data_IF_791569489075
#
_entry.id   IF_791569489075
#
_cell.length_a   1.000
_cell.length_b   1.000
_cell.length_c   1.000
_cell.angle_alpha   90.00
_cell.angle_beta   90.00
_cell.angle_gamma   90.00
#
_symmetry.space_group_name_H-M   'P 1'
#
loop_
_entity.id
_entity.type
_entity.pdbx_description
1 polymer ?
#
# COMPACT_ATOMS: atom_id res chain seq x y z
N UNK A 1 8.78 -8.60 1.95
CA UNK A 1 8.65 -9.50 3.10
C UNK A 1 8.57 -10.62 2.76
N UNK A 2 7.60 -11.37 2.76
CA UNK A 2 7.48 -12.62 2.53
C UNK A 2 8.26 -13.63 1.24
N UNK A 3 8.28 -12.71 0.11
CA UNK A 3 9.38 -13.26 -0.67
C UNK A 3 10.85 -13.37 -0.28
N UNK A 4 11.20 -12.33 0.53
CA UNK A 4 12.32 -12.27 0.99
C UNK A 4 12.77 -13.58 2.46
N UNK A 5 11.68 -13.67 3.32
CA UNK A 5 11.59 -14.80 3.77
C UNK A 5 11.82 -15.98 3.12
N UNK A 6 11.28 -16.10 2.07
CA UNK A 6 11.27 -17.33 1.44
C UNK A 6 12.70 -17.91 1.01
N UNK A 7 13.17 -16.53 0.34
CA UNK A 7 15.05 -16.53 0.07
C UNK A 7 15.48 -17.39 1.11
N UNK A 8 15.19 -16.48 2.21
CA UNK A 8 16.09 -17.10 3.77
C UNK A 8 15.97 -18.34 3.82
N UNK A 9 14.97 -18.71 3.85
CA UNK A 9 14.13 -19.93 4.09
C UNK A 9 14.97 -21.32 3.46
N UNK A 10 15.55 -20.85 1.92
CA UNK A 10 15.64 -21.65 0.70
C UNK A 10 16.97 -21.79 1.20
N UNK A 11 17.47 -21.15 1.69
CA UNK A 11 19.14 -20.84 1.55
C UNK A 11 20.07 -20.60 3.06
N UNK A 12 18.84 -21.03 3.80
CA UNK A 12 19.25 -21.01 5.71
C UNK A 12 20.09 -22.19 5.58
N UNK A 13 21.21 -21.99 6.66
CA UNK A 13 22.07 -23.24 7.23
C UNK A 13 21.41 -23.92 7.91
N UNK A 14 20.33 -23.62 8.94
CA UNK A 14 19.60 -24.41 9.99
C UNK A 14 18.83 -25.15 9.24
N UNK A 15 18.83 -26.11 9.57
CA UNK A 15 17.60 -27.23 9.10
C UNK A 15 16.34 -26.80 10.15
N UNK A 16 15.08 -26.43 9.75
CA UNK A 16 14.04 -26.04 10.49
C UNK A 16 12.83 -26.28 9.37
N UNK A 17 11.85 -25.05 10.17
CA UNK A 17 10.32 -25.12 9.41
C UNK A 17 10.40 -23.60 9.14
N UNK A 18 11.60 -22.84 9.31
CA UNK A 18 11.29 -21.53 9.19
C UNK A 18 12.98 -21.03 9.03
N UNK A 19 13.14 -19.95 8.40
CA UNK A 19 14.12 -19.59 8.34
C UNK A 19 14.85 -19.09 9.83
N UNK A 20 16.16 -19.09 10.10
CA UNK A 20 16.70 -18.70 11.39
C UNK A 20 16.83 -17.47 11.59
N UNK A 21 16.84 -16.57 10.36
CA UNK A 21 17.00 -15.50 10.59
C UNK A 21 18.64 -14.26 11.04
N UNK A 22 19.39 -15.24 11.72
CA UNK A 22 20.45 -14.99 12.34
C UNK A 22 21.65 -15.74 11.68
N UNK A 23 21.53 -16.66 10.67
CA UNK A 23 23.21 -17.13 9.95
C UNK A 23 23.33 -16.19 9.01
N UNK A 24 24.89 -15.95 8.90
CA UNK A 24 25.31 -14.94 7.72
C UNK A 24 24.50 -14.71 6.30
N UNK A 25 23.86 -16.08 5.75
CA UNK A 25 23.28 -16.04 4.50
C UNK A 25 21.47 -15.43 4.65
N UNK A 26 20.98 -15.90 5.93
CA UNK A 26 19.90 -14.93 6.31
C UNK A 26 19.91 -13.52 6.26
N UNK A 27 21.32 -13.00 7.32
CA UNK A 27 21.38 -11.78 7.19
C UNK A 27 21.37 -10.78 5.91
N UNK A 28 22.03 -11.44 5.01
CA UNK A 28 23.09 -10.94 3.62
C UNK A 28 21.46 -11.09 2.80
N UNK A 29 20.90 -11.75 3.12
CA UNK A 29 19.62 -11.87 2.28
C UNK A 29 18.55 -10.70 2.54
N UNK A 30 18.31 -10.30 3.91
CA UNK A 30 17.93 -9.66 4.65
C UNK A 30 18.71 -7.96 4.34
N UNK A 31 19.46 -7.92 4.20
CA UNK A 31 20.25 -6.72 3.76
C UNK A 31 20.57 -6.49 2.32
N UNK A 32 20.03 -7.45 1.43
CA UNK A 32 20.03 -7.21 0.11
C UNK A 32 21.43 -7.24 -0.84
N UNK A 33 23.02 -7.63 -0.01
CA UNK A 33 23.72 -8.26 -0.15
C UNK A 33 24.41 -9.40 -0.39
N UNK A 34 23.21 -10.86 -0.13
CA UNK A 34 24.32 -12.09 -0.75
C UNK A 34 23.86 -12.02 -2.33
N UNK A 35 25.34 -12.56 -2.32
CA UNK A 35 25.63 -12.95 -4.34
C UNK A 35 24.69 -13.30 -4.97
N UNK A 36 23.96 -14.55 -4.66
CA UNK A 36 22.63 -15.04 -4.87
C UNK A 36 21.28 -14.56 -5.15
N UNK A 37 21.17 -13.79 -4.43
CA UNK A 37 19.71 -12.89 -4.36
C UNK A 37 19.95 -11.64 -5.07
N UNK A 38 18.88 -11.45 -5.65
CA UNK A 38 18.84 -9.81 -6.37
C UNK A 38 17.18 -9.68 -6.05
N UNK A 39 17.19 -8.24 -6.17
CA UNK A 39 15.44 -7.35 -6.29
C UNK A 39 15.53 -6.57 -6.89
N UNK A 40 14.71 -7.02 -8.00
CA UNK A 40 15.15 -5.79 -9.26
C UNK A 40 13.87 -4.69 -9.12
N UNK A 41 14.18 -3.13 -8.81
CA UNK A 41 13.27 -2.41 -8.10
C UNK A 41 12.94 -1.54 -9.56
N UNK A 42 11.66 -0.69 -9.74
CA UNK A 42 11.85 0.36 -10.92
C UNK A 42 12.99 1.11 -10.71
N UNK A 43 13.59 1.66 -11.46
CA UNK A 43 14.15 3.14 -11.43
C UNK A 43 13.23 3.98 -11.91
N UNK A 44 12.89 4.72 -11.29
CA UNK A 44 11.58 6.08 -11.56
C UNK A 44 10.30 5.48 -11.67
N UNK A 45 9.84 5.34 -13.07
CA UNK A 45 8.38 5.12 -13.12
C UNK A 45 8.20 3.76 -13.46
N UNK A 46 9.32 3.09 -14.36
CA UNK A 46 9.69 1.82 -14.55
C UNK A 46 10.91 0.58 -14.68
N UNK A 47 10.85 -0.27 -14.84
CA UNK A 47 11.70 -1.41 -14.85
C UNK A 47 12.03 -1.08 -16.19
N UNK A 48 13.18 -1.06 -16.71
CA UNK A 48 13.78 -0.57 -17.77
C UNK A 48 14.75 -2.17 -18.20
N UNK A 49 14.38 -2.41 -20.01
CA UNK A 49 14.87 -3.54 -20.82
C UNK A 49 16.44 -3.87 -20.29
N UNK A 50 17.30 -3.02 -19.71
CA UNK A 50 18.36 -2.86 -19.73
C UNK A 50 18.93 -3.36 -18.27
N UNK A 51 18.30 -3.32 -17.21
CA UNK A 51 18.07 -3.70 -15.72
C UNK A 51 17.56 -5.62 -16.16
N UNK A 52 16.42 -5.55 -16.99
CA UNK A 52 16.08 -6.95 -16.68
C UNK A 52 16.91 -7.57 -17.73
N UNK A 53 17.67 -7.63 -18.71
CA UNK A 53 18.75 -8.49 -19.23
C UNK A 53 19.93 -8.68 -18.57
N UNK A 54 20.55 -7.62 -17.94
CA UNK A 54 21.28 -7.98 -16.76
C UNK A 54 20.82 -8.74 -15.89
N UNK A 55 19.63 -8.76 -15.31
CA UNK A 55 19.33 -9.72 -14.17
C UNK A 55 19.21 -11.24 -14.72
N UNK A 56 18.80 -11.26 -15.63
CA UNK A 56 18.64 -12.49 -16.53
C UNK A 56 20.31 -13.15 -16.80
N UNK A 57 20.99 -11.91 -17.23
CA UNK A 57 22.18 -12.77 -17.40
C UNK A 57 23.12 -13.55 -16.24
N UNK A 58 22.13 -12.81 -15.35
CA UNK A 58 22.96 -13.24 -13.74
C UNK A 58 21.99 -14.53 -13.43
N UNK A 59 20.71 -14.48 -13.44
CA UNK A 59 19.94 -15.56 -13.05
C UNK A 59 20.28 -16.85 -13.87
N UNK A 60 21.18 -16.65 -14.82
CA UNK A 60 21.02 -17.70 -16.07
C UNK A 60 22.48 -18.43 -14.93
N UNK A 61 23.47 -17.88 -14.91
CA UNK A 61 24.84 -18.65 -13.91
C UNK A 61 24.23 -19.43 -12.62
N UNK A 62 24.92 -20.13 -12.42
CA UNK A 62 25.16 -21.48 -11.34
C UNK A 62 24.85 -20.59 -9.94
N UNK A 63 24.16 -21.01 -8.83
CA UNK A 63 24.40 -20.56 -7.59
C UNK A 63 25.56 -20.26 -7.70
N UNK A 64 26.76 -19.81 -6.51
CA UNK A 64 27.87 -19.96 -6.13
C UNK A 64 28.14 -20.27 -4.90
N UNK A 65 26.73 -19.63 -3.75
CA UNK A 65 27.08 -20.12 -2.46
C UNK A 65 25.81 -21.00 -2.06
N UNK A 66 24.43 -20.48 -2.92
CA UNK A 66 22.95 -20.82 -2.38
C UNK A 66 23.00 -21.85 -2.41
N UNK A 67 21.94 -22.82 -2.47
CA UNK A 67 20.99 -23.65 -2.66
C UNK A 67 20.30 -23.65 -3.85
N UNK A 68 19.75 -21.86 -3.47
CA UNK A 68 19.12 -21.95 -4.40
C UNK A 68 19.20 -19.78 -5.10
N UNK A 69 19.18 -19.61 -6.40
CA UNK A 69 19.57 -18.69 -6.56
C UNK A 69 18.33 -17.54 -7.00
N UNK A 70 17.85 -16.55 -6.15
CA UNK A 70 16.33 -16.23 -6.32
C UNK A 70 16.43 -14.54 -6.68
N UNK A 71 15.69 -14.36 -7.37
CA UNK A 71 15.51 -13.00 -8.13
C UNK A 71 14.00 -12.86 -7.78
N UNK A 72 13.74 -11.13 -7.21
CA UNK A 72 12.79 -11.04 -6.59
C UNK A 72 12.30 -9.81 -7.94
N UNK A 73 11.18 -9.44 -8.35
CA UNK A 73 10.82 -8.18 -9.38
C UNK A 73 9.68 -7.69 -8.80
N UNK A 74 9.98 -6.98 -8.05
CA UNK A 74 9.46 -5.73 -7.02
C UNK A 74 8.61 -5.03 -8.28
N UNK A 75 6.84 -4.85 -7.84
CA UNK A 75 6.38 -3.84 -8.36
C UNK A 75 6.45 -4.19 -10.16
N UNK A 76 6.23 -5.06 -10.45
CA UNK A 76 6.17 -6.41 -11.32
C UNK A 76 4.81 -5.40 -12.87
N UNK A 77 3.96 -4.73 -12.12
CA UNK A 77 3.49 -3.81 -13.14
C UNK A 77 3.94 -2.94 -13.96
N UNK A 78 5.06 -2.50 -13.66
CA UNK A 78 5.96 -1.13 -14.09
C UNK A 78 7.38 -2.31 -15.33
N UNK A 79 6.83 -3.39 -15.43
CA UNK A 79 7.45 -4.30 -16.59
C UNK A 79 6.94 -3.52 -17.98
N UNK A 80 8.22 -2.86 -18.87
CA UNK A 80 8.05 -2.41 -20.04
C UNK A 80 7.41 -3.78 -21.03
N UNK A 81 7.03 -3.58 -22.10
CA UNK A 81 6.21 -4.78 -23.32
C UNK A 81 7.68 -5.47 -23.49
N UNK A 82 9.36 -4.59 -23.62
CA UNK A 82 10.07 -5.66 -24.20
C UNK A 82 10.73 -6.23 -23.02
N UNK A 83 10.81 -5.42 -22.18
CA UNK A 83 11.17 -6.38 -20.72
C UNK A 83 10.42 -7.36 -20.27
N UNK A 84 9.09 -7.62 -20.51
CA UNK A 84 8.52 -8.30 -19.97
C UNK A 84 8.59 -9.95 -21.09
N UNK A 85 8.53 -9.13 -22.42
CA UNK A 85 9.06 -10.46 -23.43
C UNK A 85 10.53 -11.37 -23.16
N UNK A 86 11.39 -10.53 -22.55
CA UNK A 86 12.83 -11.09 -22.61
C UNK A 86 12.74 -12.25 -21.48
N UNK A 87 11.60 -12.13 -20.12
CA UNK A 87 11.39 -13.09 -19.51
C UNK A 87 10.53 -14.29 -19.88
N UNK A 88 10.23 -14.47 -21.28
CA UNK A 88 9.33 -15.65 -21.18
C UNK A 88 10.10 -16.92 -21.65
N UNK A 89 11.32 -17.10 -22.46
CA UNK A 89 12.40 -18.15 -22.50
C UNK A 89 12.82 -18.39 -21.23
N UNK A 90 13.11 -17.64 -20.09
CA UNK A 90 13.75 -18.22 -19.07
C UNK A 90 12.48 -18.60 -17.77
N UNK A 91 11.06 -18.56 -18.19
CA UNK A 91 10.05 -18.98 -17.43
C UNK A 91 9.51 -20.34 -18.10
N UNK A 92 9.73 -20.44 -19.31
CA UNK A 92 9.54 -21.62 -20.06
C UNK A 92 10.57 -22.93 -19.80
N UNK A 93 11.63 -22.34 -19.85
CA UNK A 93 12.97 -23.25 -19.52
C UNK A 93 14.07 -22.54 -18.27
N UNK A 94 13.57 -22.45 -17.19
CA UNK A 94 14.46 -22.00 -16.21
C UNK A 94 15.46 -22.54 -15.42
N UNK A 95 16.63 -22.06 -15.08
CA UNK A 95 17.79 -22.58 -14.79
C UNK A 95 18.32 -23.57 -13.84
N UNK A 96 18.73 -24.46 -13.47
CA UNK A 96 18.27 -25.20 -12.55
C UNK A 96 18.31 -24.54 -11.23
N UNK A 97 17.78 -25.08 -9.62
CA UNK A 97 18.16 -23.67 -8.89
C UNK A 97 17.94 -22.57 -8.45
N UNK A 98 17.40 -22.43 -9.67
CA UNK A 98 16.72 -20.91 -9.66
C UNK A 98 15.26 -20.28 -9.16
N UNK A 99 15.05 -19.15 -8.47
CA UNK A 99 13.65 -19.06 -8.28
C UNK A 99 13.23 -17.75 -8.24
N UNK A 100 12.31 -17.58 -9.44
CA UNK A 100 12.13 -15.99 -9.68
C UNK A 100 10.74 -15.73 -9.20
N UNK A 101 10.60 -14.64 -8.46
CA UNK A 101 9.53 -13.82 -7.89
C UNK A 101 8.99 -12.60 -8.76
N UNK A 102 7.67 -12.86 -8.98
CA UNK A 102 7.01 -11.25 -9.73
C UNK A 102 5.93 -11.28 -8.61
N UNK A 103 6.17 -9.77 -8.21
CA UNK A 103 5.82 -9.14 -6.80
C UNK A 103 4.59 -8.03 -7.83
N UNK A 104 3.14 -8.22 -7.36
CA UNK A 104 2.13 -7.32 -8.29
C UNK A 104 1.06 -7.10 -7.25
N UNK A 105 0.70 -5.91 -7.55
CA UNK A 105 -0.92 -5.79 -6.54
C UNK A 105 -1.94 -6.29 -7.27
N UNK A 106 -2.14 -6.88 -8.66
CA UNK A 106 -3.17 -7.55 -9.03
C UNK A 106 -2.25 -8.44 -10.60
N UNK A 107 -2.88 -9.72 -10.52
CA UNK A 107 -2.43 -10.21 -11.91
C UNK A 107 -2.68 -9.25 -12.81
N UNK A 108 -3.86 -8.63 -13.37
CA UNK A 108 -4.38 -7.74 -14.69
C UNK A 108 -3.43 -6.76 -14.49
N UNK A 109 -2.39 -6.00 -13.89
CA UNK A 109 -1.55 -5.66 -14.11
C UNK A 109 -0.04 -5.79 -14.71
N UNK A 110 0.08 -7.38 -14.76
CA UNK A 110 1.28 -8.09 -14.84
C UNK A 110 0.54 -8.93 -16.84
N UNK A 111 1.55 -8.72 -18.08
CA UNK A 111 1.22 -9.10 -19.29
C UNK A 111 0.63 -10.75 -18.91
N UNK A 112 -0.31 -10.77 -19.20
CA UNK A 112 -1.16 -12.52 -19.99
C UNK A 112 0.21 -13.47 -19.87
N UNK A 113 0.95 -13.13 -20.68
CA UNK A 113 1.95 -14.15 -21.64
C UNK A 113 3.40 -14.47 -19.92
N UNK A 114 3.62 -13.27 -19.03
CA UNK A 114 4.20 -13.69 -17.85
C UNK A 114 3.38 -14.58 -16.98
N UNK A 115 2.06 -14.54 -16.36
CA UNK A 115 1.37 -14.63 -15.43
C UNK A 115 0.28 -16.39 -16.03
N UNK A 116 0.73 -16.23 -16.89
CA UNK A 116 0.16 -17.87 -17.80
C UNK A 116 1.09 -19.05 -17.22
N UNK A 117 2.77 -18.59 -17.26
CA UNK A 117 3.94 -18.95 -16.80
C UNK A 117 4.52 -19.08 -15.64
N UNK A 118 3.57 -18.53 -14.75
CA UNK A 118 3.50 -18.36 -13.15
C UNK A 118 2.81 -18.67 -12.30
N UNK A 119 3.20 -19.39 -11.57
CA UNK A 119 2.63 -19.75 -10.25
C UNK A 119 1.47 -18.43 -9.51
N UNK A 120 0.19 -18.75 -9.22
CA UNK A 120 -0.01 -17.30 -8.85
C UNK A 120 -0.70 -18.35 -7.47
N UNK A 121 0.89 -16.95 -6.47
CA UNK A 121 0.02 -16.83 -4.97
C UNK A 121 -0.91 -15.40 -4.34
N UNK A 122 -1.67 -16.09 -3.92
CA UNK A 122 -2.42 -14.73 -3.65
C UNK A 122 -2.61 -14.61 -2.18
N UNK A 123 -2.44 -13.06 -2.02
CA UNK A 123 -2.05 -12.94 -0.29
C UNK A 123 -3.54 -11.74 -0.16
N UNK A 124 -4.62 -12.32 0.67
CA UNK A 124 -5.53 -11.74 1.05
C UNK A 124 -5.45 -10.81 2.18
N UNK A 125 -6.45 -9.70 2.35
CA UNK A 125 -6.00 -8.82 3.43
C UNK A 125 -6.48 -9.84 4.91
N UNK A 126 -5.42 -9.16 5.30
CA UNK A 126 -4.96 -9.64 6.88
C UNK A 126 -6.70 -9.01 7.75
N UNK A 127 -7.03 -9.92 8.69
CA UNK A 127 -8.00 -9.48 9.44
C UNK A 127 -7.52 -8.54 10.34
N UNK A 128 -7.96 -7.42 11.05
CA UNK A 128 -7.95 -6.87 12.00
C UNK A 128 -7.52 -7.24 13.53
N UNK A 129 -7.71 -8.27 13.64
CA UNK A 129 -7.14 -9.10 14.65
C UNK A 129 -5.61 -9.39 14.18
N UNK A 130 -5.67 -10.12 13.37
CA UNK A 130 -3.88 -10.46 13.09
C UNK A 130 -3.13 -8.99 13.35
N UNK A 131 -3.51 -7.97 12.23
CA UNK A 131 -3.06 -6.60 11.74
C UNK A 131 -2.50 -5.97 13.07
N UNK A 132 -3.71 -6.06 14.09
CA UNK A 132 -3.30 -5.71 15.58
C UNK A 132 -2.71 -6.00 16.88
N UNK A 133 -2.37 -7.60 15.78
CA UNK A 133 -1.33 -8.27 16.74
C UNK A 133 0.29 -7.97 16.38
N UNK A 134 0.26 -8.08 15.61
CA UNK A 134 1.60 -7.53 14.40
C UNK A 134 1.97 -6.37 15.05
N UNK A 135 1.26 -5.24 14.76
CA UNK A 135 1.63 -4.16 15.29
C UNK A 135 1.69 -3.68 16.65
N UNK A 136 0.63 -4.51 17.54
CA UNK A 136 1.57 -4.41 19.28
C UNK A 136 2.52 -5.14 19.07
N UNK A 137 2.95 -6.51 18.37
CA UNK A 137 4.53 -6.54 18.78
C UNK A 137 5.65 -6.16 18.14
N UNK A 138 5.33 -5.44 17.51
CA UNK A 138 6.69 -4.94 16.43
C UNK A 138 6.19 -3.08 16.39
N UNK A 139 5.45 -2.35 17.19
CA UNK A 139 5.86 -1.05 17.46
C UNK A 139 5.28 -0.56 18.88
N UNK A 140 5.89 1.00 19.05
CA UNK A 140 5.15 1.14 20.32
C UNK A 140 4.37 2.11 20.29
N UNK A 141 3.20 1.99 19.18
CA UNK A 141 2.23 2.72 19.15
C UNK A 141 0.79 2.77 20.33
N UNK A 142 0.20 3.57 20.33
CA UNK A 142 -0.84 3.54 21.06
C UNK A 142 -2.13 2.52 20.55
N UNK A 143 -2.98 2.12 21.11
CA UNK A 143 -3.85 1.28 20.45
C UNK A 143 -4.73 2.04 19.53
N UNK A 144 -4.91 3.52 19.93
CA UNK A 144 -5.92 4.31 19.04
C UNK A 144 -5.21 4.48 17.50
N UNK A 145 -3.74 4.65 17.74
CA UNK A 145 -2.96 4.89 16.53
C UNK A 145 -3.19 3.62 16.01
N UNK A 146 -3.06 2.40 16.14
CA UNK A 146 -2.74 0.89 15.99
C UNK A 146 -4.72 0.82 15.19
N UNK A 147 -5.50 1.40 15.78
CA UNK A 147 -6.64 1.11 15.45
C UNK A 147 -6.63 2.08 14.18
N UNK A 148 -6.31 3.29 14.25
CA UNK A 148 -6.56 4.13 13.29
C UNK A 148 -5.29 3.36 11.64
N UNK A 149 -4.12 2.78 11.52
CA UNK A 149 -3.10 2.24 10.96
C UNK A 149 -4.37 0.98 10.61
N UNK A 150 -4.79 0.27 10.79
CA UNK A 150 -5.44 -1.50 10.90
C UNK A 150 -6.69 -0.65 9.89
N UNK A 151 -7.28 0.34 10.15
CA UNK A 151 -8.56 1.12 9.49
C UNK A 151 -7.85 1.51 8.08
N UNK A 152 -7.15 2.13 8.04
CA UNK A 152 -6.71 2.91 6.69
C UNK A 152 -5.59 1.80 6.02
N UNK A 153 -5.32 0.94 6.37
CA UNK A 153 -4.37 -0.48 5.87
C UNK A 153 -5.51 -0.91 5.27
N UNK A 154 -6.69 -1.64 5.28
CA UNK A 154 -7.54 -2.04 4.99
C UNK A 154 -7.06 -3.91 5.10
N UNK A 155 -6.70 -4.02 5.76
CA UNK A 155 -6.23 -5.58 5.99
C UNK A 155 -4.90 -5.46 5.70
N UNK A 156 -3.85 -4.07 5.15
CA UNK A 156 -2.32 -4.37 4.65
C UNK A 156 -1.88 -3.64 5.63
N UNK A 157 -0.47 -4.27 6.36
CA UNK A 157 0.42 -3.33 7.21
C UNK A 157 1.47 -2.97 6.39
N UNK A 158 1.24 -1.35 5.78
CA UNK A 158 1.79 -0.68 5.28
C UNK A 158 2.79 0.53 6.34
N UNK A 159 4.03 -0.19 5.99
CA UNK A 159 5.02 0.28 6.85
C UNK A 159 5.43 1.90 6.85
N UNK A 160 4.62 2.50 5.95
CA UNK A 160 4.92 3.84 5.83
C UNK A 160 3.33 4.81 6.15
N UNK A 161 2.16 4.16 6.75
CA UNK A 161 1.25 4.52 7.19
C UNK A 161 1.93 4.62 9.04
N UNK A 162 2.97 3.65 9.27
CA UNK A 162 3.55 3.47 11.11
C UNK A 162 4.14 4.60 11.17
N UNK A 163 5.27 4.95 10.09
CA UNK A 163 6.41 6.33 9.69
C UNK A 163 5.94 7.15 10.08
N UNK A 164 4.50 7.73 9.28
CA UNK A 164 4.00 8.88 9.16
C UNK A 164 2.62 8.90 9.72
N UNK A 165 2.48 8.27 11.13
CA UNK A 165 1.40 8.40 11.88
C UNK A 165 1.09 10.25 12.27
N UNK A 166 1.83 10.87 12.72
CA UNK A 166 1.55 12.38 12.78
C UNK A 166 0.55 12.67 11.69
N UNK A 167 1.44 12.68 10.42
CA UNK A 167 0.90 13.40 9.32
C UNK A 167 -0.49 12.84 9.06
N UNK A 168 -0.69 11.94 9.27
CA UNK A 168 -2.37 11.14 9.16
C UNK A 168 -3.54 11.51 10.28
N UNK A 169 -2.94 12.06 11.45
CA UNK A 169 -3.42 12.07 12.88
C UNK A 169 -3.70 13.88 12.02
N UNK A 170 -2.98 14.68 11.76
CA UNK A 170 -2.60 16.10 11.37
C UNK A 170 -3.92 16.32 10.16
N UNK A 171 -3.85 15.66 9.09
CA UNK A 171 -4.44 15.57 7.84
C UNK A 171 -6.40 15.34 8.58
N UNK A 172 -5.98 14.34 9.66
CA UNK A 172 -7.17 14.09 9.83
C UNK A 172 -8.58 14.98 10.84
N UNK A 173 -7.23 15.56 11.68
CA UNK A 173 -7.91 16.72 12.69
C UNK A 173 -8.33 18.07 11.45
N UNK A 174 -7.66 17.85 10.41
CA UNK A 174 -7.72 19.00 9.94
C UNK A 174 -9.37 18.16 8.77
N UNK A 175 -9.42 17.49 8.53
CA UNK A 175 -10.98 16.85 7.82
C UNK A 175 -11.82 16.86 8.69
N UNK A 176 -12.01 16.45 10.07
CA UNK A 176 -13.01 16.64 11.09
C UNK A 176 -13.10 18.49 11.70
N UNK A 177 -12.12 19.22 11.33
CA UNK A 177 -12.79 19.88 11.41
C UNK A 177 -13.47 20.65 10.60
N UNK A 178 -13.37 20.68 9.20
CA UNK A 178 -13.85 20.85 7.71
C UNK A 178 -15.36 20.70 7.78
N UNK A 179 -15.80 18.82 8.01
CA UNK A 179 -16.32 18.36 7.70
C UNK A 179 -17.36 18.58 8.96
N UNK A 180 -17.53 19.01 10.17
CA UNK A 180 -18.27 19.45 11.68
C UNK A 180 -18.15 20.89 11.57
N UNK A 181 -17.44 22.01 10.14
CA UNK A 181 -18.08 22.94 10.82
C UNK A 181 -17.82 24.29 9.06
N UNK A 182 -18.52 23.36 8.57
CA UNK A 182 -18.71 23.82 6.67
C UNK A 182 -18.83 25.09 6.35
N UNK A 183 -19.73 25.74 7.84
CA UNK A 183 -20.65 27.21 7.18
C UNK A 183 -19.88 28.18 7.83
N UNK A 184 -18.21 27.41 8.27
CA UNK A 184 -17.43 28.38 8.74
C UNK A 184 -15.80 28.58 8.55
N UNK A 185 -16.00 27.61 7.28
CA UNK A 185 -14.98 27.24 6.75
C UNK A 185 -14.77 28.74 5.05
N UNK A 186 -13.00 28.98 5.39
CA UNK A 186 -12.53 29.62 4.45
C UNK A 186 -12.13 29.33 3.28
N UNK A 187 -12.89 29.19 1.88
CA UNK A 187 -12.13 28.67 0.88
C UNK A 187 -11.47 28.78 0.76
N UNK A 188 -9.80 30.31 0.99
CA UNK A 188 -8.91 30.53 0.34
C UNK A 188 -8.06 29.21 1.83
N UNK A 189 -8.44 29.34 2.24
CA UNK A 189 -7.54 28.21 3.52
C UNK A 189 -7.65 26.39 2.80
N UNK A 190 -8.88 26.29 2.38
CA UNK A 190 -9.11 24.94 1.83
C UNK A 190 -7.98 24.88 0.06
N UNK A 191 -8.06 26.08 -0.50
CA UNK A 191 -7.07 25.65 -1.50
C UNK A 191 -5.69 26.09 -1.56
N UNK A 192 -5.17 26.61 -0.51
CA UNK A 192 -4.10 26.38 0.61
C UNK A 192 -3.49 25.30 0.47
N UNK A 193 -4.42 24.47 1.45
CA UNK A 193 -3.83 23.54 2.04
C UNK A 193 -3.97 22.43 0.94
N UNK A 194 -5.37 22.18 -0.21
CA UNK A 194 -4.93 21.36 -1.38
C UNK A 194 -3.75 21.46 -1.95
N UNK A 195 -3.35 23.34 -2.35
CA UNK A 195 -2.35 22.93 -3.35
C UNK A 195 -0.84 22.82 -2.16
N UNK A 196 -0.62 22.69 -1.01
CA UNK A 196 0.27 22.11 -0.29
C UNK A 196 0.27 20.82 -0.33
N UNK A 197 -1.09 19.73 0.06
CA UNK A 197 -0.97 18.44 -0.04
C UNK A 197 -0.38 17.82 -1.77
N UNK A 198 -0.94 18.82 -2.85
CA UNK A 198 -0.50 18.33 -4.03
C UNK A 198 0.91 18.51 -4.08
N UNK A 199 1.51 19.45 -4.00
CA UNK A 199 3.20 19.81 -3.59
C UNK A 199 3.49 18.99 -3.07
N UNK A 200 3.35 18.19 -2.27
CA UNK A 200 4.05 17.26 -1.04
C UNK A 200 4.84 15.93 -1.77
N UNK A 201 6.22 16.15 -0.81
CA UNK A 201 6.87 15.17 -1.16
C UNK A 201 6.34 13.29 -1.13
N UNK A 202 5.37 13.51 0.26
CA UNK A 202 5.23 12.47 0.61
C UNK A 202 3.93 12.01 0.27
N UNK A 203 3.62 12.48 -0.65
CA UNK A 203 1.85 11.96 -1.39
C UNK A 203 1.05 11.68 -0.32
N UNK A 204 0.78 12.86 0.29
CA UNK A 204 0.01 13.39 1.69
C UNK A 204 -1.24 13.52 0.90
N UNK A 205 -1.74 13.62 -0.19
CA UNK A 205 -3.00 13.52 -1.00
C UNK A 205 -3.18 12.17 -0.63
N UNK A 206 -2.91 10.92 -0.92
CA UNK A 206 -3.03 9.56 -0.88
C UNK A 206 -3.70 9.01 0.48
N UNK A 207 -3.45 10.02 1.60
CA UNK A 207 -3.68 9.93 3.06
C UNK A 207 -5.39 10.97 2.96
N UNK A 208 -4.96 11.86 2.64
CA UNK A 208 -6.16 12.98 2.14
C UNK A 208 -7.36 12.11 1.85
N UNK A 209 -6.99 11.37 0.60
CA UNK A 209 -8.46 10.58 -0.08
C UNK A 209 -8.92 9.54 0.81
N UNK A 210 -7.97 8.95 1.29
CA UNK A 210 -8.28 7.37 2.30
C UNK A 210 -9.08 7.94 3.43
N UNK A 211 -8.61 9.29 4.09
CA UNK A 211 -9.92 9.43 4.81
C UNK A 211 -10.72 10.13 4.36
N UNK A 212 -11.11 10.98 3.47
CA UNK A 212 -12.25 11.21 3.06
C UNK A 212 -13.25 9.96 2.72
N UNK A 213 -12.48 9.03 2.02
CA UNK A 213 -13.17 7.82 1.57
C UNK A 213 -14.17 7.57 2.76
N UNK A 214 -13.18 7.30 3.67
CA UNK A 214 -13.73 6.77 5.08
C UNK A 214 -15.01 7.58 5.70
N UNK A 215 -14.57 8.73 5.95
CA UNK A 215 -15.69 9.65 6.51
C UNK A 215 -16.80 9.41 5.91
N UNK A 216 -16.89 9.80 4.53
CA UNK A 216 -18.22 9.76 3.63
C UNK A 216 -18.88 8.17 3.81
N UNK A 217 -18.04 7.24 3.77
CA UNK A 217 -18.44 5.98 3.68
C UNK A 217 -19.14 5.98 5.46
N UNK A 218 -18.83 6.57 6.20
CA UNK A 218 -19.29 6.15 7.63
C UNK A 218 -20.53 7.45 8.03
N UNK A 219 -20.37 8.50 7.01
CA UNK A 219 -21.51 9.32 6.90
C UNK A 219 -22.29 9.06 6.23
N UNK A 220 -22.33 8.12 5.63
CA UNK A 220 -23.50 7.38 4.65
C UNK A 220 -24.07 5.78 5.17
N UNK A 221 -23.13 5.19 6.43
CA UNK A 221 -23.43 4.47 7.15
C UNK A 221 -24.46 5.04 7.91
N UNK A 222 -23.90 6.10 8.75
CA UNK A 222 -25.03 7.05 9.80
C UNK A 222 -26.11 7.25 9.50
N UNK A 223 -25.98 7.90 8.02
CA UNK A 223 -27.40 8.26 7.64
C UNK A 223 -28.49 7.48 7.01
N UNK A 224 -28.02 6.17 6.84
CA UNK A 224 -28.73 5.20 6.84
C UNK A 224 -29.39 4.06 8.05
N UNK A 225 -29.19 4.46 8.82
CA UNK A 225 -29.24 3.61 10.00
C UNK A 225 -28.92 2.65 10.27
N UNK A 226 -27.08 2.64 9.75
CA UNK A 226 -26.62 1.18 9.99
C UNK A 226 -26.01 1.27 11.59
N UNK A 227 -25.95 0.11 12.52
CA UNK A 227 -25.79 0.50 13.98
C UNK A 227 -24.82 0.77 14.31
N UNK A 228 -24.37 1.47 15.08
CA UNK A 228 -22.73 2.31 15.20
C UNK A 228 -21.80 1.31 15.63
N UNK A 229 -22.15 -0.58 15.71
CA UNK A 229 -21.09 -1.27 15.67
C UNK A 229 -20.49 -1.65 14.48
N UNK A 230 -20.87 -1.39 13.47
CA UNK A 230 -20.43 -1.61 11.54
C UNK A 230 -19.71 0.30 11.74
N UNK A 231 -20.01 1.24 12.35
CA UNK A 231 -19.51 2.50 11.73
C UNK A 231 -17.72 2.53 12.94
N UNK A 232 -16.75 3.03 12.20
CA UNK A 232 -15.52 2.75 12.82
C UNK A 232 -15.47 3.39 13.49
N UNK A 233 -14.57 2.65 15.07
CA UNK A 233 -14.68 2.70 16.38
C UNK A 233 -13.96 4.06 16.44
N UNK A 234 -12.91 4.20 15.77
CA UNK A 234 -11.21 4.88 15.98
C UNK A 234 -10.99 5.96 14.85
N UNK A 235 -11.73 6.94 15.24
CA UNK A 235 -11.48 8.57 14.92
C UNK A 235 -11.68 9.41 16.13
N UNK A 236 -10.70 9.32 16.47
CA UNK A 236 -10.33 9.72 17.78
C UNK A 236 -10.84 9.15 19.24
N UNK A 237 -10.01 8.56 20.05
CA UNK A 237 -10.13 8.35 21.55
C UNK A 237 -11.51 7.65 22.26
N UNK A 238 -12.79 7.86 21.37
CA UNK A 238 -14.30 6.86 22.03
C UNK A 238 -15.40 7.13 20.76
N UNK A 239 -15.86 5.83 21.01
CA UNK A 239 -16.78 5.58 19.83
C UNK A 239 -18.13 7.02 20.20
N UNK A 240 -18.42 7.16 21.17
CA UNK A 240 -19.05 8.01 21.35
C UNK A 240 -19.26 9.70 20.81
N UNK A 241 -17.73 9.84 20.84
CA UNK A 241 -16.95 10.80 19.79
C UNK A 241 -17.17 11.19 18.48
N UNK A 242 -16.85 9.78 17.76
CA UNK A 242 -17.44 9.62 16.70
C UNK A 242 -18.57 10.01 15.94
N UNK A 243 -19.40 9.31 17.11
CA UNK A 243 -21.37 9.80 16.25
C UNK A 243 -21.63 10.75 16.98
N UNK A 244 -20.66 11.95 17.36
CA UNK A 244 -21.39 12.79 17.34
C UNK A 244 -20.53 13.79 16.71
N UNK A 245 -19.40 13.16 15.75
CA UNK A 245 -18.92 14.00 15.21
C UNK A 245 -19.49 13.71 13.80
N UNK A 246 -20.10 12.34 13.05
CA UNK A 246 -20.93 12.51 12.45
C UNK A 246 -22.38 12.54 12.41
N UNK A 247 -23.25 13.23 13.48
CA UNK A 247 -24.29 14.23 14.25
C UNK A 247 -24.17 15.20 13.08
N UNK A 248 -23.13 15.80 13.66
CA UNK A 248 -22.39 17.28 13.37
C UNK A 248 -22.40 17.12 11.49
N UNK A 249 -21.79 16.36 10.91
CA UNK A 249 -21.62 16.27 9.64
C UNK A 249 -22.69 16.31 9.05
N UNK A 250 -23.62 15.25 9.66
CA UNK A 250 -25.25 15.29 8.98
C UNK A 250 -25.68 16.21 8.51
N UNK A 251 -25.21 17.16 9.45
CA UNK A 251 -26.55 18.69 9.33
C UNK A 251 -26.27 19.14 8.12
N UNK A 252 -24.67 18.98 7.34
CA UNK A 252 -24.27 19.65 6.22
C UNK A 252 -24.62 18.98 5.04
N UNK A 253 -24.69 17.61 5.01
CA UNK A 253 -24.61 16.43 3.81
C UNK A 253 -26.18 16.26 3.57
N UNK A 254 -26.87 16.14 2.50
CA UNK A 254 -27.39 15.27 2.33
C UNK A 254 -26.93 13.98 1.73
N UNK A 255 -28.47 13.00 1.41
CA UNK A 255 -28.05 11.54 1.58
C UNK A 255 -28.01 11.04 0.19
N UNK A 256 -28.07 12.05 -0.64
CA UNK A 256 -28.23 12.20 -2.18
C UNK A 256 -27.05 12.54 -2.57
N UNK A 257 -26.81 13.61 -2.04
CA UNK A 257 -24.86 14.16 -1.91
C UNK A 257 -23.78 13.27 -1.77
N UNK A 258 -23.71 13.04 -0.87
CA UNK A 258 -22.92 11.78 -0.21
C UNK A 258 -22.67 10.84 -1.55
N UNK A 259 -22.88 10.06 -2.19
CA UNK A 259 -22.77 9.29 -3.42
C UNK A 259 -21.89 10.05 -4.57
N UNK A 260 -22.46 11.35 -4.81
CA UNK A 260 -21.89 12.23 -5.59
C UNK A 260 -20.36 12.37 -5.36
N UNK A 261 -20.30 12.83 -4.04
CA UNK A 261 -18.99 13.28 -3.01
C UNK A 261 -17.89 12.57 -3.31
N UNK A 262 -18.33 10.97 -3.01
CA UNK A 262 -17.64 9.19 -3.05
C UNK A 262 -17.29 9.40 -4.65
N UNK A 263 -18.12 9.26 -5.31
CA UNK A 263 -17.79 9.21 -6.95
C UNK A 263 -16.50 10.18 -7.13
N UNK A 264 -16.60 11.26 -6.70
CA UNK A 264 -16.06 12.49 -6.74
C UNK A 264 -14.16 12.18 -6.88
N UNK A 265 -14.20 11.78 -5.15
CA UNK A 265 -13.10 11.14 -4.32
C UNK A 265 -12.54 10.02 -5.10
N UNK A 266 -13.21 9.46 -6.25
CA UNK A 266 -12.33 8.48 -6.51
C UNK A 266 -11.92 8.98 -8.13
N UNK A 267 -13.14 9.22 -8.55
CA UNK A 267 -12.57 10.08 -9.89
C UNK A 267 -10.82 11.26 -9.67
N UNK A 268 -11.04 11.96 -8.66
CA UNK A 268 -10.00 12.43 -8.58
C UNK A 268 -8.58 11.58 -7.88
N UNK A 269 -8.71 10.56 -7.62
CA UNK A 269 -7.77 9.76 -7.24
C UNK A 269 -7.37 9.21 -8.41
N UNK A 270 -8.16 8.55 -9.40
CA UNK A 270 -7.87 8.45 -11.01
C UNK A 270 -7.79 9.35 -11.46
N UNK A 271 -7.75 10.71 -11.96
CA UNK A 271 -6.56 11.98 -12.58
C UNK A 271 -5.27 11.84 -11.95
N UNK A 272 -5.08 11.94 -10.97
CA UNK A 272 -3.60 12.33 -10.39
C UNK A 272 -3.03 10.78 -10.50
N UNK A 273 -3.41 9.62 -10.17
CA UNK A 273 -2.81 8.28 -10.80
C UNK A 273 -2.78 8.42 -12.83
N UNK A 274 -3.29 8.95 -13.38
CA UNK A 274 -2.96 9.47 -14.73
C UNK A 274 -1.92 10.43 -15.06
N UNK A 275 -1.60 11.35 -14.06
CA UNK A 275 -0.85 12.47 -13.73
C UNK A 275 -1.10 13.59 -13.79
N UNK A 276 -2.78 13.63 -13.77
CA UNK A 276 -3.02 15.39 -13.11
C UNK A 276 -2.14 15.91 -12.74
N UNK A 277 -2.53 17.27 -13.02
CA UNK A 277 -1.92 18.39 -11.63
C UNK A 277 -2.48 17.72 -10.29
N UNK A 278 -1.86 17.55 -9.36
CA UNK A 278 -2.38 17.03 -8.15
C UNK A 278 -2.95 18.32 -7.18
N UNK A 279 -2.28 19.41 -7.41
CA UNK A 279 -3.19 20.73 -6.55
C UNK A 279 -4.45 20.90 -7.28
N UNK A 280 -4.50 21.12 -8.62
CA UNK A 280 -5.62 21.26 -9.33
C UNK A 280 -6.95 20.04 -9.13
N UNK A 281 -6.49 19.35 -8.87
CA UNK A 281 -7.47 17.51 -9.02
C UNK A 281 -7.53 18.12 -7.41
N UNK A 282 -6.80 17.96 -6.48
CA UNK A 282 -7.26 18.29 -5.06
C UNK A 282 -8.26 19.19 -4.98
N UNK A 283 -8.09 20.78 -5.42
CA UNK A 283 -8.63 22.12 -5.29
C UNK A 283 -10.21 21.70 -5.87
N UNK A 284 -10.33 20.88 -7.10
CA UNK A 284 -11.52 20.20 -7.87
C UNK A 284 -12.33 19.33 -6.73
N UNK A 285 -11.88 19.14 -5.61
CA UNK A 285 -12.80 18.16 -5.13
C UNK A 285 -13.38 19.01 -3.89
N UNK A 286 -13.24 20.64 -3.29
CA UNK A 286 -13.72 21.12 -2.40
C UNK A 286 -14.41 22.26 -3.12
#
# INVERSE_FOLDING_TARGET
KTAVALSQKLNCVKIGDDACGLCDYCVQIEEKIFMDFLVVEPDGKNIKIGQIKKSLDWLNLSPDRANTRVMIIDDAKNLGREAANSFLKTLEEPSPNTLLILIAESSKQVPETIVSRCQQIRFNPLSDKITKKILNQNTLLSKDRIDLICYLGMGSIKNDLVSRIEIVENIQDIIIFWMTNLNSINLKEVLEKSENWGKSKDDEWIILLNLLEVWFRDLSFFLNGVSEEKLVKNFNNSSKSRILLLRKSANFFKKSSIQEIFWKIIETRKYIELNANKSLALSSLF
#
